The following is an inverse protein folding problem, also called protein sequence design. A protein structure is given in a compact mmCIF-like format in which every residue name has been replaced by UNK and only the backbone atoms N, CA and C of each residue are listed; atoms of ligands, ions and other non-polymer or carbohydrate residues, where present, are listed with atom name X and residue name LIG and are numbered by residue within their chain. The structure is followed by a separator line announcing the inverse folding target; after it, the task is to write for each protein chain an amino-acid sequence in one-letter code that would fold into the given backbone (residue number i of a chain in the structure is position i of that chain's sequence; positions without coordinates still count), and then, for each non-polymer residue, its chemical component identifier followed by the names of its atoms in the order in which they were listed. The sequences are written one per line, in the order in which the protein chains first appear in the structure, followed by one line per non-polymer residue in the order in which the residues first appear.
data_IF_820608626748
#
_entry.id   IF_820608626748
#
_cell.length_a   1.000
_cell.length_b   1.000
_cell.length_c   1.000
_cell.angle_alpha   90.00
_cell.angle_beta   90.00
_cell.angle_gamma   90.00
#
_symmetry.space_group_name_H-M   'P 1'
#
loop_
_entity.id
_entity.type
_entity.pdbx_description
1 polymer ?
#
# COMPACT_ATOMS: atom_id res chain seq x y z
N UNK A 1 -28.47 61.47 15.50
CA UNK A 1 -29.10 60.06 14.48
C UNK A 1 -26.95 59.98 13.69
N UNK A 2 -26.79 58.68 14.59
CA UNK A 2 -24.99 58.64 13.67
C UNK A 2 -24.77 57.07 14.08
N UNK A 3 -26.05 56.31 14.66
CA UNK A 3 -25.22 54.74 15.13
C UNK A 3 -26.02 53.56 14.74
N UNK A 4 -26.36 53.62 13.85
CA UNK A 4 -27.24 52.70 13.04
C UNK A 4 -26.83 51.71 11.90
N UNK A 5 -26.04 52.95 10.84
CA UNK A 5 -24.66 52.81 9.84
C UNK A 5 -23.63 51.82 9.65
N UNK A 6 -23.02 52.60 11.11
CA UNK A 6 -21.60 51.98 11.55
C UNK A 6 -21.72 50.26 11.75
N UNK A 7 -22.45 49.99 12.43
CA UNK A 7 -23.28 48.90 13.14
C UNK A 7 -23.92 47.62 11.30
N UNK A 8 -24.16 47.81 10.92
CA UNK A 8 -24.56 47.24 9.22
C UNK A 8 -23.13 46.86 8.54
N UNK A 9 -22.39 47.77 8.64
CA UNK A 9 -20.80 48.12 7.72
C UNK A 9 -20.19 47.25 8.75
N UNK A 10 -19.93 47.06 9.89
CA UNK A 10 -19.03 46.55 10.59
C UNK A 10 -19.77 45.20 10.79
N UNK A 11 -20.80 44.77 10.86
CA UNK A 11 -21.89 42.83 10.81
C UNK A 11 -21.28 42.75 9.28
N UNK A 12 -21.48 43.67 8.07
CA UNK A 12 -21.13 42.77 6.71
C UNK A 12 -19.62 42.64 6.55
N UNK A 13 -18.96 43.48 7.23
CA UNK A 13 -17.38 43.21 6.91
C UNK A 13 -17.11 42.06 8.18
N UNK A 14 -17.63 41.94 8.95
CA UNK A 14 -17.57 40.95 9.82
C UNK A 14 -17.92 39.54 9.54
N UNK A 15 -19.29 39.85 8.87
CA UNK A 15 -19.98 38.28 7.72
C UNK A 15 -19.19 37.97 6.87
N UNK A 16 -18.28 39.03 6.16
CA UNK A 16 -17.33 38.76 4.60
C UNK A 16 -15.98 38.43 5.56
N UNK A 17 -15.72 38.44 6.31
CA UNK A 17 -14.49 38.49 6.97
C UNK A 17 -14.69 36.94 7.39
N UNK A 18 -15.12 36.50 8.04
CA UNK A 18 -15.52 35.34 8.73
C UNK A 18 -16.15 33.99 7.31
N UNK A 19 -16.82 34.99 6.01
CA UNK A 19 -16.73 34.20 4.49
C UNK A 19 -15.73 33.90 4.19
N UNK A 20 -14.50 34.75 3.95
CA UNK A 20 -13.53 34.51 3.82
C UNK A 20 -12.39 33.86 4.81
N UNK A 21 -12.24 33.86 5.98
CA UNK A 21 -11.90 32.96 6.77
C UNK A 21 -11.99 31.36 6.51
N UNK A 22 -13.50 31.45 6.58
CA UNK A 22 -13.85 29.77 6.06
C UNK A 22 -13.27 29.61 5.20
N UNK A 23 -13.98 29.71 3.60
CA UNK A 23 -13.30 29.61 2.78
C UNK A 23 -12.07 29.46 2.35
N UNK A 24 -11.20 29.89 3.07
CA UNK A 24 -9.41 30.23 3.40
C UNK A 24 -9.01 28.79 4.22
N UNK A 25 -9.75 28.28 5.25
CA UNK A 25 -9.61 27.16 5.94
C UNK A 25 -10.04 25.77 5.48
N UNK A 26 -11.08 26.38 4.84
CA UNK A 26 -11.83 24.92 3.88
C UNK A 26 -11.13 24.80 2.80
N UNK A 27 -10.20 25.72 1.21
CA UNK A 27 -9.47 25.48 1.15
C UNK A 27 -8.13 24.17 1.63
N UNK A 28 -7.59 25.21 2.90
CA UNK A 28 -6.68 24.43 3.59
C UNK A 28 -7.04 23.25 3.81
N UNK A 29 -8.10 22.79 4.39
CA UNK A 29 -8.69 21.43 4.66
C UNK A 29 -8.76 20.87 3.83
N UNK A 30 -9.36 21.11 2.58
CA UNK A 30 -9.85 20.50 1.24
C UNK A 30 -7.72 20.20 0.75
N UNK A 31 -7.31 20.96 0.52
CA UNK A 31 -5.41 20.58 0.18
C UNK A 31 -5.14 19.95 1.30
N UNK A 32 -5.23 19.99 2.68
CA UNK A 32 -4.42 19.15 3.76
C UNK A 32 -5.20 17.81 3.30
N UNK A 33 -6.39 17.54 3.28
CA UNK A 33 -7.19 16.52 2.98
C UNK A 33 -6.66 15.72 1.65
N UNK A 34 -6.60 16.44 0.61
CA UNK A 34 -5.91 16.14 -0.71
C UNK A 34 -4.49 15.49 -0.45
N UNK A 35 -3.47 16.28 0.41
CA UNK A 35 -2.19 16.22 0.10
C UNK A 35 -2.41 14.96 1.58
N UNK A 36 -3.17 14.65 2.18
CA UNK A 36 -2.95 13.26 2.88
C UNK A 36 -4.16 12.38 2.34
N UNK A 37 -4.85 12.44 0.90
CA UNK A 37 -5.18 11.46 -0.22
C UNK A 37 -4.62 11.31 -1.06
N UNK A 38 -3.62 11.69 -1.61
CA UNK A 38 -2.69 11.58 -1.97
C UNK A 38 -1.47 10.67 -1.78
N UNK A 39 -1.89 10.36 -0.80
CA UNK A 39 -0.87 8.99 -0.16
C UNK A 39 -0.99 7.71 -1.48
N UNK A 40 0.38 7.40 -2.42
CA UNK A 40 0.42 6.42 -3.19
C UNK A 40 -0.15 6.71 -4.25
N UNK A 41 0.63 7.38 -5.17
CA UNK A 41 -0.44 7.22 -6.67
C UNK A 41 0.21 6.39 -7.44
N UNK A 42 1.14 5.50 -7.45
CA UNK A 42 1.41 4.41 -8.20
C UNK A 42 0.99 3.34 -7.80
N UNK A 43 0.40 1.84 -8.96
CA UNK A 43 -0.01 0.92 -8.47
C UNK A 43 1.06 -0.09 -7.21
N UNK A 44 2.56 0.61 -7.59
CA UNK A 44 3.59 0.08 -7.00
C UNK A 44 4.60 0.31 -5.15
N UNK A 45 3.36 1.66 -5.38
CA UNK A 45 3.55 2.62 -3.75
C UNK A 45 3.44 1.25 -2.64
N UNK A 46 2.40 0.76 -2.81
CA UNK A 46 1.65 -1.07 -1.78
C UNK A 46 2.38 -1.61 -1.84
N UNK A 47 4.02 -1.92 -2.69
CA UNK A 47 4.88 -3.18 -2.66
C UNK A 47 4.12 -4.01 -2.66
N UNK A 48 3.40 -4.37 -3.98
CA UNK A 48 2.66 -5.47 -4.47
C UNK A 48 3.25 -6.87 -4.33
N UNK A 49 4.60 -6.67 -5.17
CA UNK A 49 4.62 -8.00 -5.62
C UNK A 49 5.42 -8.24 -3.94
N UNK A 50 5.21 -9.80 -4.19
CA UNK A 50 5.71 -10.75 -2.57
C UNK A 50 7.49 -11.30 -3.34
N UNK A 51 7.99 -12.03 -1.45
CA UNK A 51 9.00 -12.70 -1.95
C UNK A 51 10.16 -12.03 -2.82
N UNK A 52 10.46 -10.82 -2.86
CA UNK A 52 11.43 -9.99 -3.46
C UNK A 52 11.12 -10.15 -5.21
N UNK A 53 9.52 -10.08 -5.32
CA UNK A 53 9.32 -9.47 -6.71
C UNK A 53 9.93 -7.99 -6.90
N UNK A 54 10.31 -7.71 -8.59
CA UNK A 54 10.05 -6.73 -8.77
C UNK A 54 8.82 -5.58 -8.99
N UNK A 55 8.53 -4.13 -8.75
CA UNK A 55 7.01 -3.98 -8.94
C UNK A 55 7.22 -2.97 -10.27
N UNK A 56 6.20 -3.36 -11.43
CA UNK A 56 6.50 -2.65 -12.75
C UNK A 56 5.31 -2.14 -13.05
N UNK A 57 5.36 -0.46 -13.01
CA UNK A 57 3.78 0.15 -13.36
C UNK A 57 3.58 -0.06 -15.02
N UNK A 58 2.56 -0.24 -15.32
CA UNK A 58 1.22 -0.13 -16.22
C UNK A 58 0.35 0.42 -16.47
N UNK A 59 0.65 1.72 -16.63
CA UNK A 59 -0.92 2.44 -16.24
C UNK A 59 -1.43 2.65 -15.34
N UNK A 60 -2.74 2.25 -15.27
CA UNK A 60 -3.39 2.34 -13.59
C UNK A 60 -3.06 0.53 -13.26
N UNK A 61 -2.16 0.07 -13.39
CA UNK A 61 -1.82 -1.29 -13.24
C UNK A 61 -0.66 -1.53 -12.59
N UNK A 62 0.09 -2.03 -12.00
CA UNK A 62 0.80 -3.15 -11.71
C UNK A 62 1.24 -4.44 -12.73
N UNK A 63 2.44 -4.97 -12.89
CA UNK A 63 3.18 -6.27 -13.17
C UNK A 63 4.18 -6.41 -12.07
N UNK A 64 4.50 -7.69 -11.83
CA UNK A 64 4.92 -8.11 -11.23
C UNK A 64 6.77 -9.15 -11.52
N UNK A 65 7.60 -8.97 -12.10
CA UNK A 65 8.91 -9.62 -12.32
C UNK A 65 9.16 -10.51 -10.97
N UNK A 66 8.80 -11.41 -10.90
CA UNK A 66 9.40 -12.34 -10.25
C UNK A 66 10.80 -13.09 -10.47
N UNK A 67 11.21 -12.94 -8.89
CA UNK A 67 12.73 -14.08 -8.70
C UNK A 67 12.69 -15.52 -8.87
N UNK A 68 13.02 -16.36 -9.49
CA UNK A 68 13.53 -17.36 -10.38
C UNK A 68 12.97 -18.62 -9.35
N UNK A 69 12.02 -19.39 -9.58
CA UNK A 69 10.79 -20.13 -8.05
C UNK A 69 9.90 -19.51 -7.87
N UNK A 70 9.68 -18.05 -7.91
CA UNK A 70 8.10 -17.76 -7.83
C UNK A 70 7.28 -17.10 -8.99
N UNK A 71 6.22 -17.54 -8.76
CA UNK A 71 5.14 -17.52 -9.96
C UNK A 71 3.71 -16.52 -9.14
N UNK A 72 3.00 -16.54 -9.61
CA UNK A 72 1.25 -15.92 -10.02
C UNK A 72 1.68 -14.46 -9.97
N UNK A 73 0.49 -13.76 -9.74
CA UNK A 73 0.54 -11.99 -10.43
C UNK A 73 1.18 -11.14 -9.63
N UNK A 74 1.33 -11.66 -8.17
CA UNK A 74 1.97 -10.77 -7.08
C UNK A 74 3.66 -11.91 -6.73
N UNK A 75 3.89 -12.77 -7.21
CA UNK A 75 4.67 -13.37 -6.98
C UNK A 75 4.75 -14.24 -5.54
N UNK A 76 3.70 -14.47 -5.60
CA UNK A 76 2.98 -15.40 -4.16
C UNK A 76 3.40 -16.70 -3.97
N UNK A 77 2.98 -17.64 -5.07
CA UNK A 77 3.48 -18.83 -5.18
C UNK A 77 4.94 -19.61 -5.60
N UNK A 78 5.17 -20.47 -4.81
CA UNK A 78 5.99 -21.27 -4.73
C UNK A 78 6.41 -22.43 -4.53
N UNK A 79 7.30 -23.21 -4.46
CA UNK A 79 7.68 -25.21 -4.79
C UNK A 79 6.93 -25.44 -3.27
N UNK A 80 7.31 -24.50 -2.57
CA UNK A 80 6.84 -24.25 -1.15
C UNK A 80 5.86 -24.06 -0.17
N UNK A 81 4.67 -23.69 -1.32
CA UNK A 81 3.72 -23.20 -1.24
C UNK A 81 2.60 -24.10 -0.85
N UNK A 82 2.79 -25.65 -1.48
CA UNK A 82 1.76 -26.33 -1.39
C UNK A 82 2.76 -27.46 0.03
N UNK A 83 3.16 -26.88 0.99
CA UNK A 83 4.40 -27.51 2.12
C UNK A 83 4.53 -28.87 2.36
N UNK A 84 5.15 -29.13 0.95
CA UNK A 84 6.21 -30.64 0.45
C UNK A 84 6.91 -31.01 1.67
N UNK A 85 7.28 -30.45 2.48
CA UNK A 85 8.26 -31.00 3.60
C UNK A 85 7.12 -31.74 4.44
N UNK A 86 7.34 -32.96 4.78
CA UNK A 86 6.24 -33.60 6.23
C UNK A 86 7.21 -33.64 7.19
N UNK A 87 6.69 -34.13 8.23
CA UNK A 87 7.09 -34.33 9.41
C UNK A 87 8.27 -33.18 9.97
N UNK A 88 7.50 -31.46 10.43
CA UNK A 88 8.07 -30.49 10.43
C UNK A 88 9.42 -30.29 9.79
N UNK A 89 9.77 -30.81 8.73
CA UNK A 89 10.48 -30.11 7.85
C UNK A 89 10.58 -28.88 7.05
N UNK A 90 11.85 -27.95 6.80
CA UNK A 90 11.79 -26.96 6.88
C UNK A 90 12.24 -27.02 4.91
N UNK A 91 10.79 -26.16 4.36
CA UNK A 91 11.31 -25.77 2.84
C UNK A 91 11.72 -24.92 2.52
N UNK A 92 12.83 -25.17 1.82
CA UNK A 92 13.22 -23.71 0.70
C UNK A 92 13.52 -23.62 -0.68
N UNK A 93 12.89 -22.64 -1.25
CA UNK A 93 12.81 -22.85 -2.63
C UNK A 93 14.28 -22.55 -3.31
N UNK A 94 14.89 -23.78 -3.99
CA UNK A 94 15.91 -23.29 -5.18
C UNK A 94 15.82 -23.61 -6.32
N UNK A 95 16.48 -22.32 -6.84
CA UNK A 95 15.80 -22.22 -8.29
C UNK A 95 14.29 -22.04 -8.55
N UNK A 96 13.72 -23.02 -9.56
CA UNK A 96 12.60 -23.83 -9.74
C UNK A 96 11.69 -24.79 -9.12
N UNK A 97 12.70 -25.56 -7.89
CA UNK A 97 12.21 -26.19 -7.33
C UNK A 97 12.28 -26.14 -5.79
N UNK A 98 11.81 -26.92 -4.69
CA UNK A 98 12.15 -26.89 -3.45
C UNK A 98 13.11 -27.95 -2.98
N UNK A 99 14.10 -27.83 -1.68
CA UNK A 99 14.21 -28.88 -1.13
C UNK A 99 14.12 -28.60 0.56
N UNK A 100 13.90 -29.50 0.70
CA UNK A 100 13.76 -30.10 2.27
C UNK A 100 14.62 -30.17 3.16
N UNK A 101 14.83 -29.18 4.82
CA UNK A 101 15.79 -29.68 5.61
C UNK A 101 15.37 -30.55 6.56
N UNK A 102 15.38 -31.46 6.81
CA UNK A 102 14.46 -32.53 7.42
C UNK A 102 15.18 -32.38 9.33
N UNK A 103 14.44 -33.19 10.01
CA UNK A 103 14.54 -33.09 11.41
C UNK A 103 15.03 -34.54 11.45
N UNK A 104 15.78 -34.42 12.70
CA UNK A 104 16.39 -35.80 13.16
C UNK A 104 15.81 -36.77 13.53
N UNK A 105 15.81 -37.84 12.37
CA UNK A 105 15.07 -39.05 12.26
C UNK A 105 14.35 -39.31 11.10
N UNK A 106 13.94 -37.94 10.21
CA UNK A 106 13.37 -38.27 8.90
C UNK A 106 14.53 -37.92 8.20
N UNK A 107 14.10 -38.87 6.94
CA UNK A 107 15.22 -39.02 5.60
C UNK A 107 13.94 -38.50 4.18
N UNK A 108 15.21 -38.80 3.12
CA UNK A 108 14.10 -38.83 1.88
C UNK A 108 13.83 -37.63 1.15
N UNK A 109 13.34 -36.88 0.19
CA UNK A 109 12.89 -35.47 -0.50
C UNK A 109 11.86 -35.00 0.22
N UNK A 110 11.03 -35.55 0.83
CA UNK A 110 9.86 -34.70 1.29
C UNK A 110 9.81 -35.18 3.21
N UNK A 111 11.11 -35.65 3.41
CA UNK A 111 11.40 -35.92 4.72
C UNK A 111 10.27 -36.75 5.27
N UNK A 112 9.65 -38.40 4.60
CA UNK A 112 8.98 -39.17 4.41
C UNK A 112 9.30 -39.92 6.04
#
# INVERSE_FOLDING_TARGET
MGITEISQGSRRRLKVAAFVIMTATIVFISLFLYFQLKVSETPCDDEPCRNGGTCIEVGESFNCDCPIGFNGSKCEDSPCSTEPCLNNGSCTVHATSYVCSCQDGYNGTECE
#
